data_IF_436911539217
#
_entry.id   IF_436911539217
#
_cell.length_a   1.000
_cell.length_b   1.000
_cell.length_c   1.000
_cell.angle_alpha   90.00
_cell.angle_beta   90.00
_cell.angle_gamma   90.00
#
_symmetry.space_group_name_H-M   'P 1'
#
loop_
_entity.id
_entity.type
_entity.pdbx_description
1 polymer ?
#
# COMPACT_ATOMS: atom_id res chain seq x y z
N UNK A 1 47.53 -24.94 17.26
CA UNK A 1 46.74 -24.35 18.44
C UNK A 1 47.20 -22.69 17.66
N UNK A 2 46.53 -22.10 17.27
CA UNK A 2 46.63 -20.73 17.30
C UNK A 2 45.29 -20.54 18.43
N UNK A 3 45.92 -19.76 19.46
CA UNK A 3 44.97 -19.26 20.60
C UNK A 3 43.57 -18.84 19.92
N UNK A 4 42.29 -19.44 20.76
CA UNK A 4 40.93 -18.46 20.46
C UNK A 4 41.21 -16.92 20.54
N UNK A 5 41.98 -16.37 20.01
CA UNK A 5 41.15 -14.82 20.32
C UNK A 5 40.22 -14.47 19.90
N UNK A 6 39.10 -13.66 21.24
CA UNK A 6 37.99 -13.52 20.55
C UNK A 6 38.02 -12.00 19.58
N UNK A 7 37.44 -12.43 18.27
CA UNK A 7 37.40 -11.60 16.87
C UNK A 7 36.43 -10.54 17.12
N UNK A 8 36.46 -10.26 18.23
CA UNK A 8 35.23 -8.68 18.93
C UNK A 8 35.76 -8.35 19.48
N UNK A 9 35.39 -7.03 19.52
CA UNK A 9 35.99 -6.08 20.98
C UNK A 9 34.74 -4.68 21.28
N UNK A 10 34.31 -4.45 22.78
CA UNK A 10 33.34 -3.50 22.51
C UNK A 10 33.75 -2.25 22.64
N UNK A 11 32.91 -1.13 22.24
CA UNK A 11 33.29 0.54 22.20
C UNK A 11 33.63 0.61 23.58
N UNK A 12 32.81 -0.41 24.69
CA UNK A 12 33.10 0.02 26.13
C UNK A 12 34.72 -0.47 26.51
N UNK A 13 35.04 -1.47 25.54
CA UNK A 13 36.81 -2.08 25.91
C UNK A 13 38.01 -0.99 25.59
N UNK A 14 37.55 -0.72 24.44
CA UNK A 14 38.11 0.57 24.21
C UNK A 14 38.48 1.95 24.90
N UNK A 15 37.09 2.11 25.11
CA UNK A 15 37.17 3.49 25.79
C UNK A 15 37.91 3.19 27.87
N UNK A 16 37.78 1.95 27.54
CA UNK A 16 38.33 1.46 28.99
C UNK A 16 40.07 1.52 28.63
N UNK A 17 40.46 1.10 27.34
CA UNK A 17 41.82 1.10 27.49
C UNK A 17 42.13 2.54 27.52
N UNK A 18 41.52 3.78 26.93
CA UNK A 18 41.77 4.81 26.60
C UNK A 18 41.83 5.52 27.52
N UNK A 19 40.74 5.03 28.61
CA UNK A 19 40.90 5.78 30.04
C UNK A 19 42.44 4.94 30.85
N UNK A 20 42.79 4.08 30.96
CA UNK A 20 44.18 3.13 31.33
C UNK A 20 45.27 4.29 30.91
N UNK A 21 45.48 4.19 29.91
CA UNK A 21 46.27 5.42 28.76
C UNK A 21 46.52 6.48 29.31
N UNK A 22 45.42 7.26 29.20
CA UNK A 22 45.42 8.73 29.76
C UNK A 22 45.76 9.02 31.39
N UNK A 23 45.41 7.83 31.88
CA UNK A 23 45.45 8.24 33.36
C UNK A 23 47.01 7.53 33.95
N UNK A 24 47.74 6.36 33.07
CA UNK A 24 49.10 6.60 32.73
C UNK A 24 49.45 7.53 32.58
N UNK A 25 49.21 8.07 31.36
CA UNK A 25 50.55 9.55 30.85
C UNK A 25 50.11 10.42 31.48
N UNK A 26 48.82 10.28 32.13
CA UNK A 26 48.51 11.64 33.54
C UNK A 26 49.48 11.81 34.81
N UNK A 27 49.97 10.66 34.97
CA UNK A 27 50.43 9.97 36.15
C UNK A 27 52.53 10.34 35.62
N UNK A 28 52.89 10.57 34.06
CA UNK A 28 53.63 10.74 33.71
C UNK A 28 54.48 9.11 34.01
N UNK A 29 53.54 7.98 33.57
CA UNK A 29 53.74 6.87 33.47
C UNK A 29 53.85 6.59 31.88
N UNK A 30 54.79 5.88 31.38
CA UNK A 30 54.76 5.34 29.96
C UNK A 30 53.80 3.97 29.82
N UNK A 31 52.78 3.85 28.65
CA UNK A 31 51.58 3.72 28.43
C UNK A 31 52.12 1.65 28.00
N UNK A 32 53.24 0.74 28.67
CA UNK A 32 53.97 -0.16 28.10
C UNK A 32 52.83 -1.61 28.15
N UNK A 33 52.80 -2.88 27.78
CA UNK A 33 52.04 -3.83 28.27
C UNK A 33 52.11 -4.11 29.61
N UNK A 34 53.13 -3.79 30.44
CA UNK A 34 52.87 -4.34 31.58
C UNK A 34 51.84 -3.26 32.72
N UNK A 35 52.35 -1.74 32.51
CA UNK A 35 52.07 -1.20 32.64
C UNK A 35 50.03 -0.83 32.87
N UNK A 36 49.89 -1.03 32.10
CA UNK A 36 48.17 -1.05 31.07
C UNK A 36 48.05 -2.07 31.88
N UNK A 37 48.53 -3.26 31.61
CA UNK A 37 48.05 -4.50 32.26
C UNK A 37 47.96 -4.28 33.89
N UNK A 38 49.35 -3.99 34.95
CA UNK A 38 48.95 -4.16 36.24
C UNK A 38 47.62 -2.95 36.18
N UNK A 39 47.40 -1.70 35.72
CA UNK A 39 46.13 -1.07 35.73
C UNK A 39 45.04 -1.46 35.56
N UNK A 40 44.74 -2.07 34.52
CA UNK A 40 43.91 -2.83 34.03
C UNK A 40 42.76 -3.95 34.73
N UNK A 41 44.10 -4.49 35.66
CA UNK A 41 43.37 -5.27 36.51
C UNK A 41 42.79 -4.78 38.01
N UNK A 42 43.59 -3.85 38.29
CA UNK A 42 43.18 -2.79 39.41
C UNK A 42 41.73 -2.45 39.33
N UNK A 43 41.39 -1.91 37.94
CA UNK A 43 40.14 -1.08 37.63
C UNK A 43 39.50 -1.90 37.03
N UNK A 44 39.24 -2.90 36.68
CA UNK A 44 38.27 -3.42 35.80
C UNK A 44 38.74 -5.54 35.72
N UNK A 45 39.42 -5.75 36.70
CA UNK A 45 39.80 -7.29 36.96
C UNK A 45 40.18 -7.67 35.79
N UNK A 46 40.34 -7.06 34.90
CA UNK A 46 41.17 -8.29 33.15
C UNK A 46 42.47 -8.85 33.58
N UNK A 47 42.76 -9.99 33.25
CA UNK A 47 43.51 -10.76 33.25
C UNK A 47 45.06 -10.10 32.49
N UNK A 48 46.15 -10.69 32.50
CA UNK A 48 47.15 -10.35 32.22
C UNK A 48 46.65 -10.53 30.10
N UNK A 49 46.45 -11.95 29.80
CA UNK A 49 46.25 -12.24 28.60
C UNK A 49 45.09 -11.74 27.98
N UNK A 50 43.67 -11.36 28.79
CA UNK A 50 42.74 -10.62 28.04
C UNK A 50 43.27 -9.19 27.63
N UNK A 51 43.79 -7.91 28.23
CA UNK A 51 44.88 -6.93 28.39
C UNK A 51 45.21 -7.14 26.78
N UNK A 52 46.41 -7.94 27.01
CA UNK A 52 47.20 -8.31 25.85
C UNK A 52 46.33 -8.96 24.38
N UNK A 53 45.15 -9.07 24.79
CA UNK A 53 44.35 -9.48 22.99
C UNK A 53 43.60 -8.32 23.12
N UNK A 54 43.11 -7.57 23.92
CA UNK A 54 42.19 -6.34 23.88
C UNK A 54 43.44 -5.35 23.24
N UNK A 55 44.35 -4.81 23.75
CA UNK A 55 45.51 -4.17 23.36
C UNK A 55 45.99 -4.79 21.13
N UNK A 56 46.06 -5.64 21.03
CA UNK A 56 46.24 -6.28 19.98
C UNK A 56 45.30 -5.71 18.91
N UNK A 57 43.74 -6.62 19.30
CA UNK A 57 42.63 -6.19 18.66
C UNK A 57 42.50 -4.34 18.26
N UNK A 58 42.95 -3.78 19.64
CA UNK A 58 43.01 -2.33 19.58
C UNK A 58 43.70 -1.60 18.23
N UNK A 59 45.13 -2.33 18.40
CA UNK A 59 46.00 -1.84 17.56
C UNK A 59 45.67 -2.13 15.91
N UNK A 60 45.17 -3.98 15.64
CA UNK A 60 44.62 -3.90 14.51
C UNK A 60 43.59 -2.70 13.98
N UNK A 61 42.72 -2.98 14.62
CA UNK A 61 41.35 -2.49 14.30
C UNK A 61 41.72 -0.60 14.37
N UNK A 62 43.07 0.21 14.60
CA UNK A 62 43.60 1.66 14.53
C UNK A 62 42.74 2.40 15.52
N UNK A 63 42.79 2.05 16.42
CA UNK A 63 41.74 2.22 17.86
C UNK A 63 42.91 3.02 18.28
N UNK A 64 44.75 2.14 18.42
CA UNK A 64 45.88 2.21 19.30
C UNK A 64 46.91 2.77 18.49
N UNK A 65 48.01 2.63 18.45
CA UNK A 65 48.96 2.87 18.04
C UNK A 65 50.10 2.47 18.82
N UNK A 66 50.74 1.08 18.47
CA UNK A 66 52.24 1.10 19.29
C UNK A 66 53.92 1.91 18.29
N UNK A 67 54.24 2.05 19.13
CA UNK A 67 55.33 3.12 18.68
C UNK A 67 56.19 1.32 18.88
N UNK A 68 57.70 2.15 17.99
CA UNK A 68 59.17 1.27 18.08
C UNK A 68 59.63 0.91 19.45
N UNK A 69 58.86 1.74 20.47
CA UNK A 69 59.68 1.58 22.15
C UNK A 69 58.58 0.82 23.00
N UNK A 70 57.64 -0.32 21.88
CA UNK A 70 56.32 -0.77 22.73
C UNK A 70 55.45 0.22 23.71
N UNK A 71 55.24 1.49 23.14
CA UNK A 71 54.70 1.92 24.15
C UNK A 71 53.19 2.53 23.23
N UNK A 72 51.83 1.74 23.92
CA UNK A 72 50.83 2.54 23.25
C UNK A 72 49.80 3.88 23.39
N UNK A 73 49.54 4.35 22.50
CA UNK A 73 49.29 5.81 21.99
C UNK A 73 47.52 5.84 21.75
N UNK A 74 46.66 6.27 22.29
CA UNK A 74 45.53 6.96 21.37
C UNK A 74 45.99 7.88 19.82
N UNK A 75 45.33 7.32 18.80
CA UNK A 75 45.76 8.49 17.64
C UNK A 75 44.85 9.62 17.87
N UNK A 76 45.70 10.51 16.85
CA UNK A 76 45.03 12.03 16.88
C UNK A 76 44.11 11.83 15.57
N UNK A 77 43.07 12.52 15.71
CA UNK A 77 42.20 12.76 14.51
C UNK A 77 42.31 13.85 13.51
N UNK A 78 43.07 13.64 12.69
CA UNK A 78 43.53 14.48 11.85
C UNK A 78 41.70 15.19 11.48
N UNK A 79 41.23 16.36 11.54
CA UNK A 79 39.84 16.34 10.85
C UNK A 79 39.47 16.70 9.00
N UNK A 80 40.55 16.47 8.44
CA UNK A 80 40.37 16.39 7.00
C UNK A 80 40.83 14.70 6.25
N UNK A 81 41.02 14.06 7.48
CA UNK A 81 40.94 12.42 7.16
C UNK A 81 39.64 11.61 7.37
N UNK A 82 39.19 11.11 6.54
CA UNK A 82 37.79 10.84 6.56
C UNK A 82 37.79 9.54 6.79
N UNK A 83 37.82 8.46 7.42
CA UNK A 83 37.50 7.06 7.20
C UNK A 83 36.57 6.80 6.33
N UNK A 84 36.93 6.24 5.71
CA UNK A 84 36.33 5.36 4.29
C UNK A 84 35.23 4.74 4.37
N UNK A 85 35.33 3.54 5.49
CA UNK A 85 34.57 2.65 6.35
C UNK A 85 34.61 2.60 8.11
N UNK A 86 33.31 2.33 8.31
CA UNK A 86 33.50 2.37 9.62
C UNK A 86 34.10 0.69 10.53
N UNK A 87 34.71 1.10 11.82
CA UNK A 87 34.81 -0.17 12.57
C UNK A 87 34.47 -0.68 13.06
N UNK A 88 33.05 -0.77 13.45
CA UNK A 88 31.74 -1.00 14.43
C UNK A 88 31.20 -1.73 13.55
N UNK A 89 30.32 -3.06 13.40
CA UNK A 89 29.81 -3.88 12.47
C UNK A 89 28.34 -3.18 12.72
N UNK A 90 27.58 -2.87 11.57
CA UNK A 90 26.52 -2.29 11.98
C UNK A 90 25.32 -3.33 12.41
N UNK A 91 25.79 -4.18 12.71
CA UNK A 91 23.93 -5.10 13.27
C UNK A 91 24.61 -5.33 15.16
N UNK A 92 25.55 -5.48 15.20
CA UNK A 92 26.06 -5.77 16.68
C UNK A 92 26.76 -4.91 17.31
N UNK A 93 26.99 -3.77 16.53
CA UNK A 93 27.98 -2.21 16.93
C UNK A 93 29.04 -3.02 17.65
N UNK A 94 29.67 -4.15 17.85
CA UNK A 94 31.25 -4.34 18.26
C UNK A 94 32.19 -4.12 16.85
N UNK A 95 33.32 -4.03 17.42
CA UNK A 95 34.60 -3.84 16.20
C UNK A 95 35.27 -5.46 16.41
N UNK A 96 36.29 -5.27 15.89
CA UNK A 96 37.07 -6.51 15.60
C UNK A 96 37.62 -6.64 14.08
N UNK A 97 37.67 -8.10 13.44
CA UNK A 97 37.33 -8.14 12.09
C UNK A 97 36.42 -8.03 11.43
N UNK A 98 36.30 -7.31 10.80
CA UNK A 98 34.62 -6.63 9.75
C UNK A 98 35.25 -6.46 8.47
N UNK A 99 34.05 -6.96 7.27
CA UNK A 99 33.97 -7.01 6.26
C UNK A 99 33.46 -5.50 5.46
N UNK A 100 34.24 -4.86 4.94
CA UNK A 100 33.65 -3.70 4.24
C UNK A 100 32.94 -3.99 2.93
N UNK A 101 31.48 -3.30 2.72
CA UNK A 101 30.93 -2.74 1.92
C UNK A 101 31.51 -2.35 0.61
N UNK A 102 31.58 -2.66 -0.25
CA UNK A 102 32.11 -1.57 -1.59
C UNK A 102 31.40 -0.79 -2.03
N UNK A 103 29.64 -0.60 -1.73
CA UNK A 103 29.25 0.36 -1.61
C UNK A 103 29.02 1.47 -0.85
N UNK A 104 28.66 1.34 0.42
CA UNK A 104 28.96 2.36 0.89
C UNK A 104 30.10 2.17 2.68
N UNK A 105 30.07 3.16 3.33
CA UNK A 105 31.04 3.04 4.87
C UNK A 105 30.73 1.69 5.66
N UNK A 106 29.35 1.54 5.63
CA UNK A 106 28.65 0.36 6.24
C UNK A 106 30.16 -0.97 6.31
N UNK A 107 29.90 -1.95 7.56
CA UNK A 107 31.10 -2.70 7.79
C UNK A 107 30.37 -3.89 8.20
N UNK A 108 30.54 -4.98 8.20
CA UNK A 108 29.89 -6.19 9.39
C UNK A 108 30.61 -7.34 9.55
N UNK A 109 30.51 -8.10 10.16
CA UNK A 109 30.82 -9.61 10.81
C UNK A 109 30.58 -10.44 10.24
N UNK A 110 31.23 -11.32 9.58
CA UNK A 110 31.21 -12.41 9.00
C UNK A 110 29.33 -13.34 9.19
N UNK A 111 29.65 -13.40 10.47
CA UNK A 111 28.33 -13.99 10.87
C UNK A 111 26.83 -13.12 11.11
N UNK A 112 26.94 -11.99 10.83
CA UNK A 112 26.47 -10.95 11.19
C UNK A 112 25.69 -10.30 9.51
N UNK A 113 26.17 -10.35 8.41
CA UNK A 113 26.34 -9.92 7.25
C UNK A 113 24.52 -10.58 6.54
N UNK A 114 24.48 -11.83 6.97
CA UNK A 114 23.10 -13.56 6.59
C UNK A 114 23.03 -13.02 5.39
N UNK A 115 23.86 -13.77 4.70
CA UNK A 115 23.68 -13.98 3.45
C UNK A 115 25.17 -13.81 2.29
N UNK A 116 26.29 -14.30 3.32
CA UNK A 116 27.45 -13.90 2.82
C UNK A 116 27.93 -15.26 2.05
N UNK A 117 27.98 -15.32 0.53
CA UNK A 117 28.07 -16.77 0.31
C UNK A 117 29.58 -17.18 0.78
N UNK A 118 29.94 -17.85 1.43
CA UNK A 118 31.03 -18.55 1.38
C UNK A 118 31.53 -19.55 -0.07
N UNK A 119 32.89 -18.57 -0.01
CA UNK A 119 33.41 -18.46 -1.57
C UNK A 119 33.53 -17.74 -3.06
N UNK A 120 33.04 -16.09 -3.03
CA UNK A 120 33.45 -16.15 -3.83
C UNK A 120 34.21 -14.81 -3.98
N UNK A 121 35.25 -14.83 -5.00
CA UNK A 121 36.39 -13.81 -5.04
C UNK A 121 35.56 -12.13 -5.40
N UNK A 122 34.74 -11.93 -5.01
CA UNK A 122 33.57 -10.92 -5.92
C UNK A 122 33.60 -9.97 -4.01
N UNK A 123 33.64 -8.33 -4.68
CA UNK A 123 33.67 -7.83 -3.50
C UNK A 123 32.31 -7.48 -2.85
N UNK A 124 32.42 -7.21 -1.94
CA UNK A 124 30.95 -7.27 -0.52
C UNK A 124 30.47 -6.40 -0.64
N UNK A 125 29.24 -6.73 -1.00
CA UNK A 125 27.76 -5.75 -0.95
C UNK A 125 26.77 -5.96 0.04
N UNK A 126 26.87 -4.92 0.86
CA UNK A 126 25.90 -5.24 1.96
C UNK A 126 24.24 -4.91 1.55
N UNK A 127 23.59 -5.61 2.49
CA UNK A 127 21.88 -5.62 2.31
C UNK A 127 21.53 -4.75 2.53
N UNK A 128 21.33 -3.44 2.62
CA UNK A 128 21.27 -2.17 2.44
C UNK A 128 21.70 -1.49 1.38
N UNK A 129 22.59 -1.72 0.91
CA UNK A 129 23.32 -1.06 -0.71
C UNK A 129 22.33 -1.86 -1.67
N UNK A 130 22.19 -3.39 -1.58
CA UNK A 130 20.85 -4.04 -2.17
C UNK A 130 20.05 -3.55 -2.36
N UNK A 131 19.46 -3.24 -0.94
CA UNK A 131 17.94 -2.80 -0.98
C UNK A 131 17.65 -1.44 -1.39
N UNK A 132 18.62 -0.42 -1.63
CA UNK A 132 18.61 0.76 -1.85
C UNK A 132 18.64 1.00 -3.69
N UNK A 133 19.51 -0.48 -4.31
CA UNK A 133 19.29 -0.09 -5.48
C UNK A 133 17.81 -0.67 -6.10
N UNK A 134 17.09 -0.74 -5.60
CA UNK A 134 15.38 -1.19 -5.95
C UNK A 134 14.17 -0.14 -5.76
N UNK A 135 14.87 1.23 -4.88
CA UNK A 135 14.35 2.12 -3.75
C UNK A 135 13.64 2.85 -4.93
N UNK A 136 12.34 3.27 -5.27
CA UNK A 136 12.07 4.45 -6.05
C UNK A 136 12.43 5.95 -5.64
N UNK A 137 12.77 6.74 -5.98
CA UNK A 137 12.74 7.89 -5.94
C UNK A 137 10.91 9.07 -5.56
N UNK A 138 11.01 9.58 -4.56
CA UNK A 138 9.76 10.53 -4.05
C UNK A 138 10.08 11.97 -4.51
N UNK A 139 8.98 12.61 -4.73
CA UNK A 139 9.26 14.53 -4.56
C UNK A 139 9.86 14.95 -3.39
N UNK A 140 10.61 15.41 -3.23
CA UNK A 140 11.74 16.02 -1.53
C UNK A 140 10.21 16.57 -1.56
N UNK A 141 9.29 17.53 -1.70
CA UNK A 141 8.24 18.56 -1.06
C UNK A 141 7.40 17.48 -0.47
N UNK A 142 6.61 16.08 -0.86
CA UNK A 142 5.85 15.11 0.22
C UNK A 142 6.77 14.60 0.88
N UNK A 143 7.57 14.23 0.82
CA UNK A 143 9.02 13.00 1.25
C UNK A 143 9.34 14.45 2.52
N UNK A 144 9.06 15.66 2.58
CA UNK A 144 9.07 16.36 3.74
C UNK A 144 7.81 16.53 4.29
N UNK A 145 6.95 17.14 3.86
CA UNK A 145 5.64 16.79 4.59
C UNK A 145 5.02 15.66 5.53
N UNK A 146 5.82 14.52 4.95
CA UNK A 146 5.36 12.75 5.37
C UNK A 146 6.09 12.74 7.09
N UNK A 147 7.63 13.63 6.88
CA UNK A 147 8.56 12.65 7.67
C UNK A 147 8.91 13.97 8.60
N UNK A 148 8.57 15.11 8.65
CA UNK A 148 9.02 16.36 9.28
C UNK A 148 8.08 15.97 10.87
N UNK A 149 7.20 15.64 10.52
CA UNK A 149 6.10 15.23 12.01
C UNK A 149 7.20 14.01 13.04
N UNK A 150 7.91 13.14 12.18
CA UNK A 150 8.79 12.07 13.14
C UNK A 150 9.84 12.69 13.72
N UNK A 151 10.25 13.36 12.87
CA UNK A 151 11.34 14.80 13.57
C UNK A 151 11.24 15.66 14.21
N UNK A 152 10.27 16.07 14.40
CA UNK A 152 9.91 16.98 15.64
C UNK A 152 9.34 16.02 16.79
N UNK A 153 9.20 14.81 16.58
CA UNK A 153 8.59 13.48 17.74
C UNK A 153 9.87 13.20 18.17
N UNK A 154 10.75 12.59 17.11
CA UNK A 154 12.15 12.37 17.65
C UNK A 154 13.13 13.95 18.78
N UNK A 155 12.93 14.54 18.46
CA UNK A 155 13.16 15.90 18.69
C UNK A 155 13.07 16.09 20.23
N UNK A 156 11.19 16.15 20.87
CA UNK A 156 10.59 16.77 21.09
C UNK A 156 10.91 15.29 22.37
N UNK A 157 10.41 13.68 22.31
CA UNK A 157 11.21 12.41 22.95
C UNK A 157 12.62 12.94 23.39
N UNK A 158 13.53 12.92 22.76
CA UNK A 158 15.00 13.17 22.88
C UNK A 158 15.65 14.14 23.91
N UNK A 159 14.76 15.03 24.17
CA UNK A 159 14.42 15.98 24.72
C UNK A 159 15.85 16.93 24.84
N UNK A 160 16.07 16.93 23.42
CA UNK A 160 16.88 17.79 22.56
C UNK A 160 18.41 17.26 22.14
N UNK A 161 18.59 15.70 23.24
CA UNK A 161 20.03 15.43 23.73
C UNK A 161 20.44 14.59 22.43
N UNK A 162 19.85 14.45 20.75
CA UNK A 162 20.38 14.08 19.71
C UNK A 162 21.09 15.00 19.19
N UNK A 163 20.49 16.65 19.26
CA UNK A 163 21.09 17.75 18.76
C UNK A 163 22.61 18.03 18.68
N UNK A 164 23.22 18.16 17.45
CA UNK A 164 24.58 18.86 17.76
C UNK A 164 25.62 17.91 18.35
N UNK A 165 25.67 16.29 17.55
CA UNK A 165 26.50 15.50 18.75
C UNK A 165 28.57 15.73 17.74
N UNK A 166 29.23 15.61 18.35
CA UNK A 166 29.22 15.29 19.90
C UNK A 166 28.73 16.51 20.94
N UNK A 167 28.27 16.76 21.30
CA UNK A 167 27.84 17.42 22.76
C UNK A 167 28.84 17.43 23.84
N UNK A 168 29.06 18.74 23.87
CA UNK A 168 30.26 19.92 25.05
C UNK A 168 30.48 19.08 26.08
N UNK A 169 29.33 18.94 26.93
CA UNK A 169 28.83 18.67 27.95
C UNK A 169 28.95 17.35 28.56
N UNK A 170 29.89 16.11 27.51
CA UNK A 170 30.22 14.33 27.75
C UNK A 170 31.11 13.65 27.94
N UNK A 171 31.16 12.80 28.66
CA UNK A 171 32.23 11.99 28.76
C UNK A 171 33.36 11.35 28.25
N UNK A 172 32.59 11.98 27.06
CA UNK A 172 33.74 11.24 25.76
C UNK A 172 34.70 12.69 25.21
N UNK A 173 35.44 12.78 25.15
CA UNK A 173 36.39 13.97 24.55
C UNK A 173 36.18 14.02 23.00
N UNK A 174 35.78 15.15 22.55
CA UNK A 174 35.83 15.64 20.76
C UNK A 174 36.72 14.49 19.77
N UNK A 175 37.82 14.39 20.65
CA UNK A 175 38.72 13.65 19.28
C UNK A 175 38.36 12.33 19.79
N UNK A 176 37.59 11.63 20.65
CA UNK A 176 37.89 9.98 21.14
C UNK A 176 36.26 10.28 20.02
N UNK A 177 35.30 10.77 20.40
CA UNK A 177 34.24 10.75 19.66
C UNK A 177 34.70 10.52 17.77
N UNK A 178 35.76 11.07 16.91
CA UNK A 178 35.95 11.17 15.55
C UNK A 178 36.46 9.77 15.24
N UNK A 179 37.18 9.07 16.75
CA UNK A 179 38.09 8.17 16.14
C UNK A 179 36.98 6.69 16.43
N UNK A 180 36.11 6.70 17.33
CA UNK A 180 34.63 5.88 16.85
C UNK A 180 34.25 6.34 15.79
N UNK A 181 33.20 7.64 15.51
CA UNK A 181 32.31 7.43 14.48
C UNK A 181 33.22 7.76 13.16
N UNK A 182 32.97 6.74 11.97
CA UNK A 182 33.67 7.35 10.55
C UNK A 182 32.35 8.81 9.92
N UNK A 183 31.24 8.09 10.50
CA UNK A 183 30.26 9.07 9.62
C UNK A 183 29.34 9.82 10.85
N UNK A 184 29.46 10.88 10.85
CA UNK A 184 28.56 12.39 11.97
C UNK A 184 27.29 12.26 11.60
N UNK A 185 26.52 12.02 12.45
CA UNK A 185 24.81 12.19 12.26
C UNK A 185 24.84 12.96 13.42
N UNK A 186 23.44 13.79 13.68
CA UNK A 186 22.74 14.55 14.50
C UNK A 186 21.02 14.58 14.04
N UNK A 187 20.07 15.20 15.06
CA UNK A 187 19.00 15.50 14.46
C UNK A 187 18.43 16.63 13.89
N UNK A 188 20.00 17.82 13.90
CA UNK A 188 19.83 18.73 13.38
C UNK A 188 20.90 18.50 11.80
N UNK A 189 21.07 17.38 11.31
CA UNK A 189 21.80 17.19 10.30
C UNK A 189 21.03 16.41 9.25
N UNK A 190 19.76 15.73 10.11
CA UNK A 190 19.00 14.98 9.19
C UNK A 190 17.72 16.03 8.91
N UNK A 191 17.76 17.21 10.11
CA UNK A 191 16.60 18.48 9.30
C UNK A 191 16.94 18.86 8.49
N UNK A 192 18.47 19.43 8.41
CA UNK A 192 18.92 19.97 7.25
C UNK A 192 19.21 19.34 5.93
N UNK A 193 19.45 17.73 5.97
CA UNK A 193 18.92 17.42 4.45
C UNK A 193 17.72 17.22 4.26
N UNK A 194 16.71 17.09 5.02
CA UNK A 194 15.30 17.19 5.01
C UNK A 194 14.88 18.01 4.10
N UNK A 195 15.19 19.32 4.37
CA UNK A 195 14.71 20.80 4.07
C UNK A 195 15.38 21.14 2.84
N UNK A 196 16.74 20.96 2.39
CA UNK A 196 17.34 20.89 1.74
C UNK A 196 16.96 19.54 0.56
N UNK A 197 16.01 19.00 0.78
CA UNK A 197 15.61 17.66 -0.41
C UNK A 197 16.46 16.82 -0.81
N UNK A 198 18.08 16.59 -0.07
CA UNK A 198 18.87 15.54 0.44
C UNK A 198 18.56 14.12 0.15
N UNK A 199 17.24 13.78 0.83
CA UNK A 199 16.69 12.29 0.76
C UNK A 199 16.34 11.84 -0.45
N UNK A 200 16.24 11.05 -1.37
CA UNK A 200 14.95 10.40 -2.33
C UNK A 200 14.21 9.53 -2.05
N UNK A 201 13.99 9.40 -1.24
CA UNK A 201 12.86 8.41 -0.27
C UNK A 201 13.20 8.10 1.26
N UNK A 202 12.24 7.43 1.48
CA UNK A 202 12.05 7.03 3.25
C UNK A 202 13.02 6.52 3.51
N UNK A 203 13.29 5.43 2.92
CA UNK A 203 14.77 4.53 3.32
C UNK A 203 15.81 5.27 3.71
N UNK A 204 16.21 6.38 2.55
CA UNK A 204 17.49 6.83 2.20
C UNK A 204 17.29 7.94 4.26
N UNK A 205 16.12 8.60 4.55
CA UNK A 205 15.85 9.08 5.42
C UNK A 205 16.01 8.10 7.03
N UNK A 206 15.37 6.77 6.97
CA UNK A 206 15.69 6.32 7.76
C UNK A 206 17.36 5.49 7.82
N UNK A 207 17.38 5.69 6.87
CA UNK A 207 19.05 5.42 7.36
C UNK A 207 20.38 6.28 7.92
N UNK A 208 20.00 6.86 7.56
CA UNK A 208 20.81 7.97 8.92
C UNK A 208 20.08 8.09 10.40
N UNK A 209 18.70 7.70 10.78
CA UNK A 209 18.53 7.70 11.56
C UNK A 209 18.95 6.27 12.47
N UNK A 210 19.26 5.51 11.45
CA UNK A 210 19.98 4.00 12.19
C UNK A 210 21.12 4.49 12.11
N UNK A 211 21.85 5.48 11.32
CA UNK A 211 23.60 5.91 11.74
C UNK A 211 23.66 6.47 13.30
N UNK A 212 22.56 7.30 13.19
CA UNK A 212 22.29 8.09 14.58
C UNK A 212 22.40 6.82 15.54
N UNK A 213 21.82 6.39 15.27
CA UNK A 213 21.42 4.68 16.36
C UNK A 213 23.25 3.90 16.48
N UNK A 214 23.39 4.18 15.64
CA UNK A 214 24.35 3.22 15.50
C UNK A 214 25.89 3.80 16.56
N UNK A 215 26.05 5.19 15.72
CA UNK A 215 26.40 6.00 16.93
C UNK A 215 26.88 5.94 17.99
N UNK A 216 25.42 6.51 18.48
CA UNK A 216 24.58 6.60 19.94
C UNK A 216 25.26 5.20 20.77
N UNK A 217 25.07 4.04 20.11
CA UNK A 217 25.66 3.04 20.71
C UNK A 217 27.17 2.88 20.87
N UNK A 218 27.59 3.16 19.82
CA UNK A 218 28.73 2.84 19.69
C UNK A 218 29.52 3.76 20.90
N UNK A 219 29.40 4.76 20.49
CA UNK A 219 29.64 5.93 22.01
C UNK A 219 29.68 6.43 23.43
N UNK A 220 28.57 5.68 23.59
CA UNK A 220 28.10 6.00 24.89
C UNK A 220 27.69 5.26 25.67
N UNK A 221 27.83 3.60 24.95
CA UNK A 221 27.31 1.71 25.07
C UNK A 221 26.15 1.72 24.82
N UNK A 222 26.23 0.11 24.99
CA UNK A 222 25.03 -0.65 25.29
C UNK A 222 24.48 0.31 26.60
N UNK A 223 22.58 0.42 26.11
CA UNK A 223 21.83 0.92 26.45
C UNK A 223 21.74 0.85 27.55
N UNK A 224 22.36 -0.06 28.84
CA UNK A 224 21.66 -0.13 29.88
C UNK A 224 22.18 0.86 31.05
N UNK A 225 22.82 2.00 30.82
CA UNK A 225 23.22 3.01 31.69
C UNK A 225 22.63 4.04 31.53
N UNK A 226 21.94 4.84 30.76
CA UNK A 226 21.01 5.70 30.68
C UNK A 226 19.23 5.41 30.08
N UNK A 227 18.59 4.74 31.14
CA UNK A 227 17.38 4.62 30.65
C UNK A 227 16.68 5.67 30.86
N UNK A 228 15.66 5.57 29.64
CA UNK A 228 14.55 6.45 29.62
C UNK A 228 13.96 6.47 27.65
N UNK A 229 15.42 7.03 27.49
CA UNK A 229 14.98 8.07 26.34
C UNK A 229 15.50 7.24 25.06
N UNK A 230 16.28 6.75 25.42
CA UNK A 230 17.08 6.08 23.85
C UNK A 230 16.31 4.72 23.80
N UNK A 231 15.88 4.17 24.19
CA UNK A 231 14.93 2.28 24.10
C UNK A 231 13.21 3.22 23.65
N UNK A 232 13.14 4.27 23.86
CA UNK A 232 12.14 4.74 23.37
C UNK A 232 12.36 5.32 22.01
N UNK A 233 13.78 5.68 21.42
CA UNK A 233 13.80 6.09 20.05
C UNK A 233 14.13 4.78 19.60
N UNK A 234 14.53 3.82 19.99
CA UNK A 234 14.86 1.95 19.24
C UNK A 234 13.41 1.62 19.00
N UNK A 235 12.91 1.68 20.14
CA UNK A 235 11.38 1.12 19.80
C UNK A 235 10.42 2.03 18.61
N UNK A 236 10.51 3.28 18.48
CA UNK A 236 10.02 4.03 17.46
C UNK A 236 10.85 3.65 16.24
N UNK A 237 12.02 3.58 16.14
CA UNK A 237 12.30 2.71 14.98
C UNK A 237 11.93 2.06 14.16
N UNK A 238 12.37 0.59 15.07
CA UNK A 238 11.64 -0.49 14.55
C UNK A 238 10.13 -0.25 14.32
N UNK A 239 9.38 0.39 15.15
CA UNK A 239 8.03 0.38 14.85
C UNK A 239 7.83 1.21 13.18
N UNK A 240 8.73 2.18 12.83
CA UNK A 240 8.46 2.60 11.81
C UNK A 240 8.89 2.05 10.61
N UNK A 241 10.36 1.29 10.84
CA UNK A 241 10.59 0.16 10.10
C UNK A 241 9.60 -1.20 9.46
N UNK A 242 8.56 -1.13 10.44
CA UNK A 242 7.77 -2.21 10.30
C UNK A 242 6.49 -1.79 9.74
N UNK A 243 6.07 -0.38 9.69
CA UNK A 243 5.33 0.33 8.95
C UNK A 243 5.11 0.97 7.35
N UNK A 244 6.46 0.55 6.95
CA UNK A 244 7.28 0.89 6.08
C UNK A 244 7.23 -0.39 4.86
N UNK A 245 7.43 -1.57 5.12
CA UNK A 245 7.45 -2.74 4.71
C UNK A 245 5.75 -3.38 4.18
N UNK A 246 4.57 -2.53 5.03
CA UNK A 246 3.16 -2.31 4.60
C UNK A 246 3.36 -1.29 3.52
N UNK A 247 3.73 -0.18 3.59
CA UNK A 247 4.06 0.82 2.86
C UNK A 247 4.16 0.40 0.85
N UNK A 248 5.35 -0.05 1.50
CA UNK A 248 5.71 -1.29 -0.02
C UNK A 248 5.01 -2.22 -0.61
N UNK A 249 4.50 -2.77 0.04
CA UNK A 249 3.54 -4.08 -0.72
C UNK A 249 2.36 -3.03 -0.82
N UNK A 250 1.64 -2.17 -0.23
CA UNK A 250 0.62 -1.27 -0.35
C UNK A 250 1.22 -0.32 -1.77
N UNK A 251 2.59 -0.11 -2.21
CA UNK A 251 2.62 0.68 -3.38
C UNK A 251 2.98 -0.65 -4.87
N UNK A 252 3.32 -1.88 -4.22
CA UNK A 252 3.81 -2.73 -5.11
C UNK A 252 1.91 -3.13 -5.77
N UNK A 253 1.50 -3.16 -4.74
CA UNK A 253 -0.10 -3.28 -5.07
C UNK A 253 -0.63 -2.31 -5.99
N UNK A 254 -0.50 -1.18 -5.04
CA UNK A 254 -0.78 0.26 -5.95
C UNK A 254 -0.38 0.31 -7.67
N UNK A 255 1.02 0.20 -7.65
CA UNK A 255 1.56 0.13 -8.85
C UNK A 255 0.75 -0.75 -10.31
N UNK A 256 0.73 -1.87 -9.43
CA UNK A 256 0.32 -3.52 -9.92
C UNK A 256 -1.23 -3.02 -10.58
N UNK A 257 -1.91 -2.71 -9.74
CA UNK A 257 -3.43 -1.90 -9.80
C UNK A 257 -3.43 -0.73 -10.81
N UNK A 258 -2.76 -0.07 -10.92
CA UNK A 258 -2.45 1.32 -11.94
C UNK A 258 -2.07 1.02 -13.35
N UNK A 259 -1.22 -0.12 -13.23
CA UNK A 259 -0.73 -0.75 -14.15
C UNK A 259 -2.05 -1.58 -15.08
N UNK A 260 -3.14 -1.97 -13.91
CA UNK A 260 -4.38 -2.38 -15.11
C UNK A 260 -5.51 -1.32 -15.26
N UNK A 261 -5.04 -0.39 -14.81
CA UNK A 261 -6.30 1.06 -14.67
C UNK A 261 -5.60 1.94 -15.83
N UNK A 262 -4.41 2.32 -16.52
CA UNK A 262 -4.16 2.94 -17.53
C UNK A 262 -4.26 2.36 -18.80
N UNK A 263 -4.86 0.79 -18.77
CA UNK A 263 -4.90 0.67 -20.43
C UNK A 263 -6.46 0.47 -20.62
N UNK A 264 -7.55 1.18 -19.94
CA UNK A 264 -9.22 1.63 -20.12
C UNK A 264 -9.64 2.82 -20.36
N UNK A 265 -9.11 3.86 -19.70
CA UNK A 265 -9.53 5.08 -20.66
C UNK A 265 -9.44 5.56 -21.25
N UNK A 266 -9.98 5.43 -22.34
CA UNK A 266 -10.36 6.70 -23.63
C UNK A 266 -11.74 6.89 -23.58
N UNK A 267 -12.43 7.79 -23.48
CA UNK A 267 -13.62 8.22 -23.25
C UNK A 267 -15.02 8.10 -23.07
N UNK A 268 -15.40 9.15 -22.71
CA UNK A 268 -16.14 10.49 -22.89
C UNK A 268 -17.25 10.49 -21.51
N UNK A 269 -17.00 11.78 -20.94
CA UNK A 269 -18.44 13.05 -20.64
C UNK A 269 -19.27 12.82 -20.84
N UNK A 270 -20.54 13.05 -19.42
CA UNK A 270 -20.99 13.98 -19.79
C UNK A 270 -22.62 14.01 -19.12
N UNK A 271 -23.25 14.36 -17.71
CA UNK A 271 -24.16 14.74 -17.41
C UNK A 271 -25.43 14.47 -17.81
N UNK A 272 -26.85 14.14 -16.90
CA UNK A 272 -27.93 14.39 -16.44
C UNK A 272 -28.76 14.17 -16.18
N UNK A 273 -29.81 13.87 -15.02
CA UNK A 273 -31.52 14.40 -14.78
C UNK A 273 -32.10 12.90 -14.32
N UNK A 274 -31.72 12.30 -13.20
CA UNK A 274 -33.29 12.29 -12.27
C UNK A 274 -34.53 11.48 -13.31
N UNK A 275 -35.01 10.33 -12.04
CA UNK A 275 -37.01 10.21 -11.82
C UNK A 275 -36.70 8.58 -12.10
N UNK A 276 -37.25 7.83 -11.68
CA UNK A 276 -38.21 6.57 -12.34
C UNK A 276 -38.15 5.20 -11.41
N UNK A 277 -37.98 5.06 -10.34
CA UNK A 277 -38.08 3.73 -9.31
C UNK A 277 -39.47 2.97 -9.98
N UNK A 278 -39.49 1.70 -10.38
CA UNK A 278 -40.00 0.53 -9.49
C UNK A 278 -39.79 -1.11 -9.58
N UNK A 279 -39.69 -1.70 -8.48
CA UNK A 279 -39.99 -3.12 -8.40
C UNK A 279 -40.10 -4.24 -9.08
N UNK A 280 -38.94 -4.77 -9.03
CA UNK A 280 -38.71 -6.27 -9.24
C UNK A 280 -37.47 -7.04 -8.71
N UNK A 281 -37.59 -6.14 -7.34
CA UNK A 281 -36.51 -6.60 -6.29
C UNK A 281 -36.95 -7.72 -5.09
N UNK A 282 -37.71 -8.99 -5.28
CA UNK A 282 -38.16 -9.44 -4.63
C UNK A 282 -37.81 -11.16 -4.33
N UNK A 283 -37.30 -11.64 -5.63
CA UNK A 283 -36.47 -13.09 -5.36
C UNK A 283 -35.12 -13.27 -5.45
N UNK A 284 -34.61 -12.23 -5.64
CA UNK A 284 -33.32 -12.82 -5.62
C UNK A 284 -32.33 -12.66 -4.64
N UNK A 285 -33.06 -12.53 -3.18
CA UNK A 285 -32.49 -12.59 -1.76
C UNK A 285 -32.02 -13.71 -1.49
N UNK A 286 -33.06 -14.77 -2.08
CA UNK A 286 -32.56 -16.23 -0.93
C UNK A 286 -31.42 -17.00 -1.54
N UNK A 287 -31.26 -16.63 -2.64
CA UNK A 287 -29.79 -17.26 -3.08
C UNK A 287 -28.68 -16.60 -3.15
N UNK A 288 -28.58 -15.31 -3.04
CA UNK A 288 -27.67 -14.34 -2.09
C UNK A 288 -27.05 -15.03 -0.39
N UNK A 289 -28.12 -15.19 0.13
CA UNK A 289 -27.55 -15.68 1.54
C UNK A 289 -27.27 -17.14 1.52
N UNK A 290 -27.01 -18.52 1.07
CA UNK A 290 -26.53 -18.85 0.55
C UNK A 290 -24.78 -19.18 0.13
N UNK A 291 -24.91 -18.28 -1.14
CA UNK A 291 -23.64 -17.72 -1.90
C UNK A 291 -22.36 -17.19 -1.03
N UNK A 292 -23.24 -16.04 0.00
CA UNK A 292 -22.15 -15.41 1.67
C UNK A 292 -21.79 -16.37 2.15
N UNK A 293 -22.15 -17.35 2.56
CA UNK A 293 -21.86 -18.10 3.55
C UNK A 293 -20.56 -19.12 3.20
N UNK A 294 -20.44 -19.47 2.27
CA UNK A 294 -18.91 -20.29 1.67
C UNK A 294 -17.67 -19.08 1.17
N UNK A 295 -18.14 -17.56 1.22
CA UNK A 295 -16.81 -16.93 1.40
C UNK A 295 -16.31 -16.46 2.66
N UNK A 296 -17.22 -16.59 3.99
CA UNK A 296 -17.12 -16.71 4.80
C UNK A 296 -16.41 -17.70 5.83
N UNK A 297 -15.83 -18.88 5.20
CA UNK A 297 -15.17 -20.25 5.22
C UNK A 297 -13.52 -19.63 4.88
N UNK A 298 -13.13 -18.58 5.05
CA UNK A 298 -11.79 -18.25 5.35
C UNK A 298 -11.24 -18.71 6.95
N UNK A 299 -10.56 -19.33 7.51
CA UNK A 299 -10.95 -19.67 9.16
C UNK A 299 -11.01 -18.44 10.26
N UNK A 300 -12.14 -18.35 10.24
CA UNK A 300 -12.61 -17.39 11.66
C UNK A 300 -11.48 -18.25 12.72
N UNK A 301 -10.90 -19.15 13.13
CA UNK A 301 -9.92 -19.36 13.66
C UNK A 301 -8.55 -19.83 13.46
N UNK A 302 -8.19 -18.37 13.73
CA UNK A 302 -6.68 -18.29 14.30
C UNK A 302 -7.21 -18.17 15.48
N UNK A 303 -7.18 -19.05 16.32
CA UNK A 303 -7.29 -19.44 17.51
C UNK A 303 -5.98 -19.67 17.81
N UNK A 304 -6.11 -18.75 19.09
CA UNK A 304 -4.35 -18.35 19.68
C UNK A 304 -2.98 -18.99 19.39
N UNK A 305 -2.99 -19.14 18.13
CA UNK A 305 -1.64 -19.43 17.93
C UNK A 305 -0.81 -18.13 17.57
N UNK A 306 0.21 -17.92 18.80
CA UNK A 306 1.61 -17.16 18.59
C UNK A 306 1.54 -15.60 18.52
N UNK A 307 0.82 -15.04 19.28
CA UNK A 307 1.28 -13.27 19.60
C UNK A 307 1.46 -13.26 21.02
N UNK A 308 1.98 -13.88 21.65
CA UNK A 308 2.49 -13.71 22.37
C UNK A 308 4.13 -13.95 22.35
N UNK A 309 5.03 -13.10 22.43
CA UNK A 309 6.57 -13.22 22.34
C UNK A 309 6.64 -12.29 24.05
N UNK A 310 6.51 -13.85 24.83
CA UNK A 310 6.97 -13.67 26.30
C UNK A 310 8.76 -13.32 26.25
N UNK A 311 9.18 -13.55 25.19
CA UNK A 311 10.88 -13.54 25.30
C UNK A 311 11.49 -11.97 25.34
N UNK A 312 10.65 -11.62 25.10
CA UNK A 312 10.90 -9.84 25.60
C UNK A 312 10.96 -9.06 26.60
N UNK A 313 9.92 -9.80 27.47
CA UNK A 313 9.86 -9.43 28.46
C UNK A 313 10.66 -10.60 29.80
N UNK A 314 10.54 -11.42 29.57
CA UNK A 314 11.23 -12.94 29.78
C UNK A 314 13.21 -12.62 29.93
N UNK A 315 13.49 -11.92 28.64
CA UNK A 315 14.41 -11.26 28.29
C UNK A 315 15.28 -10.51 28.89
N UNK A 316 14.45 -9.67 29.78
CA UNK A 316 14.80 -8.31 30.41
C UNK A 316 16.14 -9.08 31.50
N UNK A 317 16.98 -8.28 31.19
CA UNK A 317 17.94 -8.43 32.22
C UNK A 317 17.22 -8.51 33.84
N UNK A 318 17.23 -9.81 34.63
CA UNK A 318 17.29 -9.22 36.15
C UNK A 318 18.25 -8.85 36.95
N UNK A 319 17.29 -7.59 37.35
CA UNK A 319 17.81 -6.99 38.55
C UNK A 319 16.54 -7.21 39.64
N UNK A 320 17.74 -6.63 40.85
CA UNK A 320 17.24 -6.81 42.17
C UNK A 320 16.98 -5.55 42.79
N UNK A 321 16.12 -5.06 42.33
CA UNK A 321 15.68 -3.53 42.76
C UNK A 321 14.07 -3.30 43.18
N UNK A 322 13.98 -2.68 44.06
CA UNK A 322 12.58 -2.79 44.46
C UNK A 322 11.25 -2.34 43.59
N UNK A 323 11.83 -1.49 42.47
CA UNK A 323 10.49 -1.24 41.06
C UNK A 323 10.32 -2.31 40.28
N UNK A 324 11.10 -3.27 40.53
CA UNK A 324 11.06 -4.16 39.12
C UNK A 324 9.75 -4.55 38.68
N UNK A 325 8.92 -4.82 39.98
CA UNK A 325 7.94 -5.37 39.49
C UNK A 325 6.77 -4.42 39.37
N UNK A 326 6.99 -3.05 39.71
CA UNK A 326 5.99 -2.08 39.09
C UNK A 326 6.34 -2.11 37.61
N UNK A 327 7.89 -1.72 37.47
CA UNK A 327 8.24 -1.36 35.90
C UNK A 327 7.72 -2.50 34.71
N UNK A 328 7.72 -3.44 35.04
CA UNK A 328 7.30 -5.24 33.90
C UNK A 328 6.19 -5.16 33.99
N UNK A 329 4.87 -4.12 34.90
CA UNK A 329 3.36 -4.15 34.71
C UNK A 329 3.22 -2.50 33.83
N UNK A 330 4.23 -1.66 34.07
CA UNK A 330 4.33 -0.60 32.80
C UNK A 330 4.01 -1.25 31.95
N UNK A 331 5.53 -1.80 31.88
CA UNK A 331 5.64 -2.11 29.74
C UNK A 331 4.84 -3.23 29.32
N UNK A 332 4.51 -4.08 30.08
CA UNK A 332 3.32 -5.03 30.09
C UNK A 332 2.04 -4.22 29.20
N UNK A 333 1.07 -3.51 30.22
CA UNK A 333 0.48 -2.87 30.23
C UNK A 333 0.72 -1.39 28.95
N UNK A 334 1.92 -1.15 28.38
CA UNK A 334 2.22 -0.19 27.42
C UNK A 334 2.46 -1.37 26.18
N UNK A 335 2.96 -2.37 26.60
CA UNK A 335 3.09 -3.29 25.35
C UNK A 335 1.18 -3.73 25.12
N UNK A 336 0.57 -4.16 25.85
CA UNK A 336 -0.63 -4.89 25.35
C UNK A 336 -1.42 -3.62 24.85
N UNK A 337 -1.47 -2.43 25.42
CA UNK A 337 -2.22 -1.24 24.98
C UNK A 337 -2.34 -0.74 23.82
N UNK A 338 -1.20 -0.75 22.71
CA UNK A 338 -0.24 -0.70 21.94
C UNK A 338 -0.74 -1.68 20.71
N UNK A 339 -0.74 -2.99 21.30
CA UNK A 339 -0.65 -4.06 20.33
C UNK A 339 -2.13 -3.94 20.13
N UNK A 340 -2.99 -3.88 20.87
CA UNK A 340 -4.78 -4.03 20.86
C UNK A 340 -4.94 -3.02 19.93
N UNK A 341 -4.61 -1.45 20.14
CA UNK A 341 -4.64 0.27 19.23
C UNK A 341 -4.30 -0.62 18.17
N UNK A 342 -3.17 -1.35 17.58
CA UNK A 342 -2.39 -1.80 16.33
C UNK A 342 -4.11 -3.07 15.39
N UNK A 343 -4.18 -3.99 16.32
CA UNK A 343 -4.50 -4.60 15.65
C UNK A 343 -6.40 -4.42 15.45
N UNK A 344 -6.91 -3.65 16.49
CA UNK A 344 -8.00 -2.47 16.27
C UNK A 344 -7.96 -1.75 15.16
N UNK A 345 -6.86 -1.14 14.45
CA UNK A 345 -6.64 0.08 13.45
C UNK A 345 -6.25 -0.82 11.94
N UNK A 346 -5.59 -2.32 11.89
CA UNK A 346 -5.57 -2.98 11.00
C UNK A 346 -6.91 -3.94 10.88
N UNK A 347 -7.56 -4.09 11.74
CA UNK A 347 -8.91 -4.70 11.18
C UNK A 347 -9.74 -3.79 11.07
N UNK A 348 -9.69 -2.72 11.06
CA UNK A 348 -10.57 -1.47 10.89
C UNK A 348 -10.11 -1.59 9.11
N UNK A 349 -9.28 -1.14 8.61
CA UNK A 349 -8.33 -0.83 7.55
C UNK A 349 -8.83 -2.41 6.52
N UNK A 350 -8.63 -2.92 6.91
CA UNK A 350 -8.80 -4.46 6.04
C UNK A 350 -9.82 -4.45 6.08
N UNK A 351 -11.31 -4.36 7.07
CA UNK A 351 -13.14 -4.26 6.75
C UNK A 351 -13.21 -3.16 5.65
N UNK A 352 -12.33 -2.46 6.13
CA UNK A 352 -12.83 -1.02 5.14
C UNK A 352 -12.17 -1.11 3.66
N UNK A 353 -11.17 -2.15 3.51
CA UNK A 353 -10.66 -2.79 1.79
C UNK A 353 -11.81 -3.41 1.86
N UNK A 354 -12.23 -4.11 2.58
CA UNK A 354 -13.03 -5.65 2.38
C UNK A 354 -14.09 -5.05 1.79
N UNK A 355 -14.37 -3.81 2.67
CA UNK A 355 -16.28 -3.21 2.25
C UNK A 355 -15.88 -2.11 0.93
N UNK A 356 -14.82 -1.72 0.37
CA UNK A 356 -14.72 -0.94 -0.83
C UNK A 356 -14.49 -2.12 -1.63
N UNK A 357 -14.27 -2.88 -1.66
CA UNK A 357 -13.78 -4.16 -2.61
C UNK A 357 -15.15 -4.93 -3.41
N UNK A 358 -16.15 -5.19 -2.14
CA UNK A 358 -17.43 -5.57 -1.83
C UNK A 358 -18.35 -4.60 -2.60
N UNK A 359 -18.20 -3.69 -1.86
CA UNK A 359 -18.84 -2.41 -2.71
C UNK A 359 -18.67 -2.04 -4.17
N UNK A 360 -17.40 -2.47 -4.62
CA UNK A 360 -17.18 -2.25 -6.52
C UNK A 360 -17.29 -3.38 -6.95
N UNK A 361 -17.49 -4.18 -6.54
CA UNK A 361 -18.14 -6.17 -7.01
C UNK A 361 -19.27 -5.77 -7.42
N UNK A 362 -20.28 -5.33 -6.42
CA UNK A 362 -21.71 -5.20 -6.53
C UNK A 362 -21.97 -4.30 -7.51
N UNK A 363 -21.13 -3.02 -7.57
CA UNK A 363 -21.80 -2.50 -8.48
C UNK A 363 -21.54 -2.54 -10.09
N UNK A 364 -20.48 -3.00 -10.12
CA UNK A 364 -20.11 -3.55 -11.49
C UNK A 364 -20.94 -4.87 -11.77
N UNK A 365 -21.52 -6.10 -11.11
CA UNK A 365 -22.39 -6.73 -11.18
C UNK A 365 -23.30 -6.42 -11.35
N UNK A 366 -24.18 -4.86 -10.76
CA UNK A 366 -24.99 -4.20 -10.85
C UNK A 366 -25.21 -3.75 -12.42
N UNK A 367 -24.11 -3.07 -12.92
CA UNK A 367 -23.86 -2.58 -14.07
C UNK A 367 -24.00 -3.95 -15.42
N UNK A 368 -23.20 -4.79 -15.01
CA UNK A 368 -23.34 -5.84 -16.19
C UNK A 368 -24.93 -6.53 -15.98
N UNK A 369 -25.46 -6.35 -15.28
CA UNK A 369 -27.44 -7.25 -15.10
C UNK A 369 -28.20 -6.07 -15.47
N UNK A 370 -27.83 -4.84 -15.41
CA UNK A 370 -28.69 -3.77 -16.00
C UNK A 370 -28.04 -3.44 -17.51
N UNK A 371 -27.43 -3.36 -18.05
CA UNK A 371 -26.81 -3.89 -19.86
C UNK A 371 -27.74 -5.33 -20.68
N UNK A 372 -26.88 -6.53 -19.76
CA UNK A 372 -27.75 -7.67 -19.91
C UNK A 372 -29.30 -7.19 -20.29
N UNK A 373 -30.08 -6.43 -18.87
CA UNK A 373 -31.57 -6.42 -18.81
C UNK A 373 -32.09 -5.34 -20.32
N UNK A 374 -31.00 -3.78 -20.29
CA UNK A 374 -31.35 -3.34 -21.30
C UNK A 374 -31.46 -3.89 -22.66
N UNK A 375 -30.17 -4.51 -23.31
CA UNK A 375 -29.68 -5.79 -24.29
C UNK A 375 -30.91 -6.02 -24.31
N UNK A 376 -31.76 -7.00 -23.66
CA UNK A 376 -32.51 -8.06 -23.61
C UNK A 376 -34.09 -7.34 -24.29
N UNK A 377 -34.20 -5.94 -23.04
CA UNK A 377 -35.34 -5.32 -23.49
C UNK A 377 -35.72 -4.61 -24.80
N UNK A 378 -34.22 -4.00 -25.77
CA UNK A 378 -34.05 -3.75 -26.48
C UNK A 378 -34.51 -4.89 -27.75
N UNK A 379 -33.91 -6.26 -27.36
CA UNK A 379 -34.32 -6.86 -28.53
C UNK A 379 -35.86 -7.41 -28.34
N UNK A 380 -36.00 -7.52 -27.02
CA UNK A 380 -37.94 -7.67 -27.15
C UNK A 380 -38.50 -6.61 -27.81
N UNK A 381 -38.27 -5.03 -28.10
CA UNK A 381 -38.92 -4.39 -28.14
C UNK A 381 -39.12 -4.21 -29.86
N UNK A 382 -37.52 -4.00 -30.53
CA UNK A 382 -37.44 -4.75 -31.94
C UNK A 382 -38.09 -5.55 -32.33
N UNK A 383 -38.53 -6.88 -32.04
CA UNK A 383 -39.31 -8.28 -31.97
C UNK A 383 -40.81 -7.59 -32.28
N UNK A 384 -40.83 -6.92 -31.03
CA UNK A 384 -42.37 -6.59 -30.94
C UNK A 384 -43.16 -5.16 -32.26
N UNK A 385 -42.15 -4.44 -32.36
CA UNK A 385 -42.17 -3.71 -33.57
C UNK A 385 -42.14 -4.78 -34.93
N UNK A 386 -41.28 -5.06 -35.27
CA UNK A 386 -41.51 -5.80 -36.65
C UNK A 386 -42.77 -6.89 -36.61
N UNK A 387 -43.00 -7.46 -35.40
CA UNK A 387 -44.39 -8.19 -35.21
C UNK A 387 -45.66 -7.54 -35.76
N UNK A 388 -45.32 -5.97 -35.11
CA UNK A 388 -46.59 -5.09 -35.29
C UNK A 388 -46.18 -4.66 -36.87
N UNK A 389 -45.57 -4.20 -37.47
CA UNK A 389 -44.74 -3.63 -38.85
C UNK A 389 -45.47 -4.90 -40.19
N UNK A 390 -45.10 -6.36 -39.63
CA UNK A 390 -45.63 -7.17 -40.59
C UNK A 390 -47.55 -7.42 -40.08
N UNK A 391 -48.22 -7.52 -38.57
CA UNK A 391 -49.31 -7.58 -38.71
C UNK A 391 -50.06 -6.12 -39.61
N UNK A 392 -49.56 -5.11 -39.61
CA UNK A 392 -50.04 -3.54 -39.91
C UNK A 392 -49.84 -3.84 -41.71
N UNK A 393 -48.67 -4.47 -41.99
CA UNK A 393 -49.02 -4.47 -43.37
C UNK A 393 -49.77 -5.87 -44.31
N UNK A 394 -49.55 -6.65 -43.51
CA UNK A 394 -50.34 -7.65 -43.80
C UNK A 394 -52.01 -7.54 -43.88
N UNK A 395 -52.76 -6.76 -42.90
CA UNK A 395 -54.04 -6.11 -42.83
C UNK A 395 -53.98 -4.18 -43.87
N UNK A 396 -52.83 -3.93 -44.14
CA UNK A 396 -53.21 -2.92 -45.25
C UNK A 396 -53.77 -3.75 -46.72
N UNK A 397 -52.92 -4.99 -47.04
CA UNK A 397 -52.56 -5.43 -48.04
C UNK A 397 -54.42 -6.18 -48.25
N UNK A 398 -54.66 -6.86 -47.17
CA UNK A 398 -56.11 -7.45 -47.22
C UNK A 398 -57.29 -6.32 -47.01
N UNK A 399 -57.33 -4.77 -46.90
CA UNK A 399 -58.11 -3.91 -46.78
C UNK A 399 -58.40 -3.54 -48.67
N UNK A 400 -56.92 -3.24 -49.09
CA UNK A 400 -56.91 -3.10 -50.28
C UNK A 400 -57.45 -4.13 -51.34
N UNK A 401 -57.22 -5.58 -50.66
CA UNK A 401 -57.81 -6.60 -51.99
C UNK A 401 -59.44 -6.24 -51.51
N UNK A 402 -59.75 -6.48 -50.20
CA UNK A 402 -61.72 -5.87 -49.83
C UNK A 402 -61.85 -4.59 -50.69
N UNK A 403 -61.04 -3.25 -50.98
CA UNK A 403 -61.50 -1.99 -51.42
C UNK A 403 -61.32 -2.43 -52.81
N UNK A 404 -60.70 -3.28 -53.28
CA UNK A 404 -60.44 -3.58 -54.94
C UNK A 404 -61.60 -4.25 -55.48
N UNK A 405 -61.70 -5.60 -55.00
CA UNK A 405 -63.27 -6.51 -54.99
C UNK A 405 -64.61 -5.29 -54.64
N UNK A 406 -64.57 -4.51 -53.56
CA UNK A 406 -65.68 -3.75 -53.78
C UNK A 406 -65.52 -2.82 -54.88
N UNK A 407 -64.88 -2.20 -55.37
CA UNK A 407 -64.66 -1.05 -56.58
C UNK A 407 -65.02 -2.14 -58.00
N UNK A 408 -64.54 -3.37 -58.17
CA UNK A 408 -65.04 -4.27 -59.26
C UNK A 408 -66.39 -4.82 -58.88
N UNK A 409 -66.83 -4.89 -57.84
CA UNK A 409 -68.32 -5.21 -57.55
C UNK A 409 -69.64 -4.01 -57.60
N UNK A 410 -68.64 -2.62 -57.82
CA UNK A 410 -69.95 -1.43 -57.44
C UNK A 410 -69.86 -1.23 -59.64
N UNK A 411 -68.47 -1.53 -60.10
CA UNK A 411 -68.17 -1.05 -61.39
C UNK A 411 -69.09 -2.24 -62.11
N UNK A 412 -69.20 -3.36 -61.44
CA UNK A 412 -70.26 -4.30 -62.26
C UNK A 412 -71.90 -3.82 -62.38
N UNK A 413 -71.84 -3.44 -61.06
CA UNK A 413 -73.28 -2.91 -60.94
C UNK A 413 -73.63 -1.58 -61.56
N UNK A 414 -72.79 -0.58 -61.60
CA UNK A 414 -73.03 0.26 -62.73
C UNK A 414 -73.42 0.03 -64.21
N UNK A 415 -72.74 -1.08 -64.56
CA UNK A 415 -73.10 -1.49 -66.05
C UNK A 415 -74.56 -2.14 -66.47
N UNK A 416 -75.22 -2.03 -64.95
CA UNK A 416 -76.74 -3.00 -65.08
C UNK A 416 -77.23 -1.91 -64.98
N UNK A 417 -78.59 -2.35 -65.49
CA UNK A 417 -80.24 -1.20 -64.80
C UNK A 417 -80.82 -1.93 -63.50
N UNK A 418 -81.14 -1.14 -62.47
CA UNK A 418 -82.22 -1.38 -61.68
C UNK A 418 -83.58 -1.19 -61.49
N UNK A 419 -84.16 -1.68 -60.86
CA UNK A 419 -85.40 -2.33 -60.57
C UNK A 419 -85.72 -0.77 -59.16
N UNK A 420 -86.55 0.08 -59.92
CA UNK A 420 -86.41 1.13 -59.03
C UNK A 420 -86.98 0.98 -57.45
N UNK A 421 -88.20 0.04 -57.73
CA UNK A 421 -89.02 -0.41 -56.55
C UNK A 421 -88.12 -1.71 -55.54
N UNK A 422 -87.09 -2.15 -55.59
CA UNK A 422 -86.84 -3.60 -54.95
C UNK A 422 -84.76 -3.96 -55.32
N UNK A 423 -84.24 -2.88 -55.92
CA UNK A 423 -83.41 -3.30 -56.43
C UNK A 423 -82.67 -4.43 -57.01
N UNK A 424 -83.60 -5.54 -57.41
CA UNK A 424 -83.30 -6.10 -58.44
C UNK A 424 -83.05 -6.05 -59.72
N UNK A 425 -81.86 -6.73 -60.91
CA UNK A 425 -82.10 -6.70 -61.56
C UNK A 425 -82.96 -6.26 -62.94
N UNK A 426 -83.11 -4.97 -63.57
CA UNK A 426 -84.79 -4.57 -63.94
C UNK A 426 -84.10 -4.82 -65.57
N UNK A 427 -85.49 -5.89 -66.16
CA UNK A 427 -85.43 -6.10 -67.32
C UNK A 427 -86.70 -5.03 -68.15
N UNK A 428 -87.56 -4.21 -67.44
CA UNK A 428 -88.53 -3.56 -67.90
C UNK A 428 -87.89 -1.90 -67.92
N UNK A 429 -87.71 -1.33 -69.17
CA UNK A 429 -87.55 -0.47 -69.18
C UNK A 429 -88.75 0.57 -68.92
N UNK A 430 -88.90 1.90 -68.59
CA UNK A 430 -90.06 2.87 -68.31
C UNK A 430 -89.50 4.79 -69.20
N UNK A 431 -88.39 4.74 -68.54
CA UNK A 431 -87.79 6.09 -68.88
C UNK A 431 -86.73 6.17 -68.02
N UNK A 432 -85.94 7.74 -68.92
CA UNK A 432 -84.77 8.07 -68.08
C UNK A 432 -84.77 8.26 -66.19
N UNK A 433 -83.54 6.66 -65.79
CA UNK A 433 -83.18 6.92 -64.45
C UNK A 433 -84.69 6.04 -63.88
N UNK A 434 -85.66 5.29 -64.70
CA UNK A 434 -86.77 4.00 -64.11
C UNK A 434 -86.97 3.28 -64.56
N UNK A 435 -86.36 1.69 -64.00
CA UNK A 435 -86.88 0.25 -64.43
C UNK A 435 -87.20 -0.29 -63.71
N UNK A 436 -87.59 -1.61 -63.71
CA UNK A 436 -88.17 -2.54 -62.98
C UNK A 436 -88.33 -3.90 -63.17
N UNK A 437 -88.23 -4.69 -62.88
CA UNK A 437 -87.51 -6.50 -63.00
C UNK A 437 -88.94 -7.10 -63.24
N UNK A 438 -90.14 -6.60 -62.35
CA UNK A 438 -91.41 -7.14 -62.73
C UNK A 438 -92.62 -6.34 -63.15
N UNK A 439 -93.31 -6.41 -63.60
CA UNK A 439 -94.94 -5.43 -63.69
C UNK A 439 -95.41 -5.15 -62.68
N UNK A 440 -95.09 -5.69 -61.62
CA UNK A 440 -95.70 -6.07 -60.06
C UNK A 440 -95.36 -4.46 -59.76
N UNK A 441 -93.60 -4.75 -59.58
CA UNK A 441 -93.32 -3.70 -59.27
C UNK A 441 -93.13 -2.26 -59.68
N UNK A 442 -93.47 -2.26 -60.80
CA UNK A 442 -93.84 -1.17 -61.80
C UNK A 442 -95.00 -0.60 -61.37
N UNK A 443 -96.42 -1.10 -61.03
CA UNK A 443 -97.47 -0.54 -60.63
C UNK A 443 -97.12 -0.40 -59.06
N UNK A 444 -96.90 -0.53 -58.06
CA UNK A 444 -96.10 -0.60 -57.19
C UNK A 444 -95.88 1.18 -57.19
N UNK A 445 -94.89 1.48 -57.80
CA UNK A 445 -93.73 2.86 -58.34
C UNK A 445 -95.45 3.93 -59.22
N UNK A 446 -95.79 3.30 -59.82
CA UNK A 446 -96.80 3.93 -60.53
C UNK A 446 -97.72 4.96 -59.92
N UNK A 447 -97.99 5.00 -58.78
CA UNK A 447 -99.01 5.67 -58.35
C UNK A 447 -98.23 7.67 -58.56
N UNK A 448 -97.08 7.16 -57.99
CA UNK A 448 -95.93 8.24 -57.71
C UNK A 448 -95.12 8.84 -58.87
N UNK A 449 -94.70 7.85 -59.90
CA UNK A 449 -94.02 8.13 -61.11
C UNK A 449 -94.69 8.53 -62.02
N UNK A 450 -96.25 8.01 -62.19
CA UNK A 450 -96.64 8.50 -63.58
C UNK A 450 -96.91 10.04 -63.69
N UNK A 451 -96.68 10.97 -62.58
CA UNK A 451 -96.32 12.35 -62.42
C UNK A 451 -95.30 13.03 -63.45
N UNK A 452 -94.40 12.19 -62.78
CA UNK A 452 -92.86 12.41 -63.42
C UNK A 452 -92.40 11.71 -64.84
N UNK A 453 -93.26 10.71 -65.36
CA UNK A 453 -92.38 9.74 -66.22
C UNK A 453 -92.03 10.90 -67.68
N UNK A 454 -91.30 10.58 -68.10
CA UNK A 454 -90.96 10.72 -69.44
C UNK A 454 -91.06 9.82 -70.43
N UNK A 455 -91.90 8.93 -70.51
CA UNK A 455 -92.46 7.72 -71.62
C UNK A 455 -92.98 8.70 -72.12
N UNK A 456 -92.64 9.39 -73.73
CA UNK A 456 -93.43 9.71 -74.63
C UNK A 456 -94.34 8.48 -75.36
N UNK A 457 -96.51 9.10 -74.81
CA UNK A 457 -96.98 7.91 -75.13
C UNK A 457 -97.08 8.19 -76.34
N UNK A 458 -97.16 7.29 -77.86
CA UNK A 458 -97.63 6.97 -78.62
C UNK A 458 -99.25 7.01 -78.83
#
# INVERSE_FOLDING_TARGET
>A
MEAEYSHTISPDVIRQLWAVINHLQGNSIEPTLNAISTKAEESFQWTFPETESNLVNCVNSKFLELDDSSIFRIPTHNSEEFREHDCFCYVCHEGGFVMPCHGCFRVFHNNCASGGTENSTEAFVCPVCQMMLREPKVDPTSLREYLEPMLDLANTTSGNVLLNLPSRDESVGVNEYYLLIARNVDLSTIRQKLETGQYHNAKDFLLDFQLLLHNVIVVYGSIVKRESLLWGIYIFIIFVLVSSNIAQIASDVYQTVYAQIDSENVEAEIEGTEEGANEEAVEMSDAQLEYTDEMHALPSDVSQAQLYDESIIRDLPPHNCPHAPKFKRLIKELHDTWQLSYHEERDRLRNAIREKLTQKFMREQAREDREMQESFSKQLEESRQDLQSRYNQQLKAELKKLSDRHQRQLNELKKKQWCWSCENEAIYHCCWNTSYCSVECQQQHWPTHRATCRRKTE
#
